data_IF_498868569109
#
_entry.id   IF_498868569109
#
_cell.length_a   1.000
_cell.length_b   1.000
_cell.length_c   1.000
_cell.angle_alpha   90.00
_cell.angle_beta   90.00
_cell.angle_gamma   90.00
#
_symmetry.space_group_name_H-M   'P 1'
#
loop_
_entity.id
_entity.type
_entity.pdbx_description
1 polymer ?
#
# COMPACT_ATOMS: atom_id res chain seq x y z
N UNK A 1 32.20 -9.79 9.37
CA UNK A 1 30.95 -10.63 10.04
C UNK A 1 30.26 -11.35 9.49
N UNK A 2 30.16 -12.10 9.87
CA UNK A 2 29.42 -13.38 9.29
C UNK A 2 27.72 -13.61 9.93
N UNK A 3 26.34 -12.72 9.60
CA UNK A 3 25.02 -13.11 9.49
C UNK A 3 24.64 -14.58 8.67
N UNK A 4 24.06 -15.51 9.59
CA UNK A 4 23.94 -16.81 9.19
C UNK A 4 22.19 -16.93 9.46
N UNK A 5 21.36 -16.84 8.47
CA UNK A 5 19.93 -16.98 9.07
C UNK A 5 18.94 -17.23 7.89
N UNK A 6 17.42 -17.54 8.13
CA UNK A 6 16.60 -18.42 6.95
C UNK A 6 16.11 -17.32 6.39
N UNK A 7 15.89 -17.25 5.70
CA UNK A 7 14.93 -16.49 4.89
C UNK A 7 13.63 -16.38 5.01
N UNK A 8 12.96 -15.89 5.52
CA UNK A 8 10.94 -15.81 5.25
C UNK A 8 10.43 -15.84 3.78
N UNK A 9 11.42 -14.19 3.22
CA UNK A 9 10.78 -13.56 2.16
C UNK A 9 11.54 -12.52 1.41
N UNK A 10 11.23 -11.71 0.45
CA UNK A 10 11.27 -10.42 -0.29
C UNK A 10 10.18 -9.87 0.17
N UNK A 11 10.59 -8.72 0.30
CA UNK A 11 9.12 -7.69 -0.34
C UNK A 11 9.81 -6.49 -0.77
N UNK A 12 8.79 -6.06 -2.22
CA UNK A 12 9.79 -5.43 -3.39
C UNK A 12 9.05 -3.88 -2.91
N UNK A 13 9.96 -2.92 -3.69
CA UNK A 13 9.66 -1.68 -3.09
C UNK A 13 8.20 -1.24 -3.77
N UNK A 14 7.35 -1.61 -3.59
CA UNK A 14 5.61 -1.70 -3.91
C UNK A 14 5.00 -2.50 -2.90
N UNK A 15 5.81 -2.96 -1.98
CA UNK A 15 5.41 -3.68 -0.28
C UNK A 15 4.37 -5.16 -1.68
N UNK A 16 5.10 -5.53 -2.52
CA UNK A 16 4.49 -6.71 -2.70
C UNK A 16 5.63 -8.41 -1.75
N UNK A 17 4.78 -8.86 -1.08
CA UNK A 17 5.83 -10.17 -0.29
C UNK A 17 6.03 -11.43 -1.44
N UNK A 18 7.03 -11.72 -1.63
CA UNK A 18 7.41 -12.78 -2.52
C UNK A 18 8.13 -13.77 -1.23
N UNK A 19 7.15 -15.35 -0.55
CA UNK A 19 7.77 -16.00 0.44
C UNK A 19 9.00 -16.81 -0.56
N UNK A 20 9.93 -16.97 0.60
CA UNK A 20 10.95 -17.92 0.37
C UNK A 20 10.46 -19.07 0.30
N UNK A 21 11.20 -20.23 -0.13
CA UNK A 21 11.41 -21.66 -0.40
C UNK A 21 11.69 -22.03 1.31
N UNK A 22 10.95 -23.01 1.81
CA UNK A 22 11.24 -23.41 2.97
C UNK A 22 12.62 -23.51 3.71
N UNK A 23 13.31 -23.24 4.49
CA UNK A 23 14.71 -23.27 5.27
C UNK A 23 15.53 -22.86 3.89
N UNK A 24 15.34 -21.32 3.24
CA UNK A 24 15.88 -21.13 2.41
C UNK A 24 17.22 -20.53 3.48
N UNK A 25 18.40 -20.72 3.06
CA UNK A 25 19.66 -20.52 3.82
C UNK A 25 19.79 -18.64 3.75
N UNK A 26 20.15 -17.85 4.30
CA UNK A 26 20.88 -16.57 4.05
C UNK A 26 21.88 -16.40 5.02
N UNK A 27 23.15 -15.89 3.87
CA UNK A 27 24.72 -15.90 4.30
C UNK A 27 24.98 -14.69 4.03
N UNK A 28 25.18 -13.44 5.06
CA UNK A 28 25.98 -12.78 4.44
C UNK A 28 27.05 -12.18 5.33
N UNK A 29 28.19 -11.40 4.51
CA UNK A 29 29.53 -11.18 5.38
C UNK A 29 29.59 -9.38 5.25
N UNK A 30 29.27 -9.10 6.81
CA UNK A 30 29.54 -7.81 6.11
C UNK A 30 31.07 -7.33 6.48
N UNK A 31 31.63 -6.30 5.46
CA UNK A 31 33.06 -5.49 5.85
C UNK A 31 32.65 -4.19 6.52
N UNK A 32 34.09 -4.61 7.47
CA UNK A 32 33.75 -3.40 8.77
C UNK A 32 35.28 -2.60 8.54
N UNK A 33 34.75 -1.61 8.64
CA UNK A 33 36.30 -0.48 8.38
C UNK A 33 36.25 0.59 9.74
N UNK A 34 37.36 0.86 10.09
CA UNK A 34 37.28 2.17 11.15
C UNK A 34 36.80 3.32 10.43
N UNK A 35 36.12 4.11 10.74
CA UNK A 35 36.25 5.27 10.52
C UNK A 35 37.62 6.16 11.26
N UNK A 36 37.67 7.60 10.76
CA UNK A 36 38.38 8.47 11.33
C UNK A 36 38.33 8.96 13.25
N UNK A 37 37.00 8.65 13.22
CA UNK A 37 36.68 9.08 14.91
C UNK A 37 36.96 7.57 15.61
N UNK A 38 37.65 6.76 14.90
CA UNK A 38 37.89 5.06 15.35
C UNK A 38 36.49 4.67 15.81
N UNK A 39 35.51 4.52 15.38
CA UNK A 39 34.46 3.37 15.27
C UNK A 39 34.29 3.05 13.57
N UNK A 40 33.41 1.68 14.33
CA UNK A 40 33.27 0.49 13.22
C UNK A 40 32.16 1.02 12.26
N UNK A 41 32.14 0.81 11.20
CA UNK A 41 31.35 0.78 10.03
C UNK A 41 31.22 0.13 8.88
N UNK A 42 29.92 -0.48 8.98
CA UNK A 42 29.31 -1.27 7.91
C UNK A 42 30.44 -0.58 6.43
N UNK A 43 31.45 -1.18 5.47
CA UNK A 43 31.27 -0.89 4.80
C UNK A 43 31.06 -1.59 3.32
N UNK A 44 30.46 -2.40 4.00
CA UNK A 44 29.62 -3.28 2.59
C UNK A 44 28.29 -3.90 3.20
N UNK A 45 27.19 -3.24 3.09
CA UNK A 45 26.09 -3.32 3.38
C UNK A 45 25.29 -4.02 2.46
N UNK A 46 24.17 -4.93 2.62
CA UNK A 46 23.50 -5.51 1.56
C UNK A 46 22.71 -5.28 0.94
N UNK A 47 22.18 -5.21 -0.33
CA UNK A 47 21.18 -4.24 -1.23
C UNK A 47 19.97 -4.83 -0.26
N UNK A 48 19.56 -3.12 -0.05
CA UNK A 48 17.99 -3.72 0.19
C UNK A 48 18.26 -3.23 1.85
N UNK A 49 17.02 -3.61 2.78
CA UNK A 49 16.77 -3.10 3.90
C UNK A 49 16.59 -4.87 4.46
N UNK A 50 17.68 -5.41 5.64
CA UNK A 50 17.45 -6.51 6.57
C UNK A 50 16.93 -6.67 7.25
N UNK A 51 15.67 -6.99 7.92
CA UNK A 51 14.93 -7.07 8.80
C UNK A 51 14.36 -8.43 9.73
N UNK A 52 14.08 -8.49 11.12
CA UNK A 52 13.77 -9.52 11.59
C UNK A 52 12.11 -9.61 11.17
N UNK A 53 11.79 -11.20 11.20
CA UNK A 53 10.66 -11.44 11.21
C UNK A 53 9.67 -10.48 12.11
N UNK A 54 10.29 -10.62 13.17
CA UNK A 54 9.46 -10.41 14.85
C UNK A 54 9.08 -8.35 14.36
N UNK A 55 10.31 -7.41 13.82
CA UNK A 55 10.19 -6.10 13.19
C UNK A 55 9.53 -6.22 12.54
N UNK A 56 9.42 -7.21 11.01
CA UNK A 56 8.56 -6.74 10.18
C UNK A 56 6.97 -6.87 11.15
N UNK A 57 6.61 -7.61 11.40
CA UNK A 57 5.06 -7.98 12.01
C UNK A 57 4.75 -6.69 13.22
N UNK A 58 5.98 -6.11 13.90
CA UNK A 58 5.26 -5.15 14.70
C UNK A 58 5.66 -3.66 13.78
N UNK A 59 6.09 -3.59 13.11
CA UNK A 59 6.39 -2.24 12.20
C UNK A 59 5.29 -2.28 11.06
N UNK A 60 5.45 -3.32 9.78
CA UNK A 60 4.93 -3.04 8.47
C UNK A 60 2.85 -4.24 8.80
N UNK A 61 2.12 -3.88 8.05
CA UNK A 61 0.77 -3.90 8.25
C UNK A 61 0.31 -4.36 6.80
N UNK A 62 -0.33 -5.83 6.35
CA UNK A 62 -0.74 -6.03 4.89
C UNK A 62 -2.14 -4.63 4.87
N UNK A 63 -2.30 -4.54 3.33
CA UNK A 63 -3.32 -3.18 2.80
C UNK A 63 -3.42 -4.33 1.86
N UNK A 64 -4.82 -4.41 1.70
CA UNK A 64 -5.17 -4.66 0.92
C UNK A 64 -5.93 -3.84 -0.47
N UNK A 65 -4.77 -3.62 -1.77
CA UNK A 65 -5.07 -2.52 -2.30
C UNK A 65 -6.17 -2.76 -3.60
N UNK A 66 -7.48 -2.38 -3.49
CA UNK A 66 -8.42 -2.66 -4.22
C UNK A 66 -8.73 -2.14 -5.74
N UNK A 67 -8.50 -2.82 -6.81
CA UNK A 67 -8.28 -2.67 -8.18
C UNK A 67 -9.89 -3.12 -8.88
N UNK A 68 -10.17 -2.45 -9.40
CA UNK A 68 -10.68 -2.86 -10.53
C UNK A 68 -10.28 -3.73 -11.51
N UNK A 69 -11.06 -5.31 -11.77
CA UNK A 69 -10.94 -5.89 -12.75
C UNK A 69 -11.16 -5.67 -13.98
N UNK A 70 -10.54 -6.70 -14.72
CA UNK A 70 -10.68 -6.13 -16.32
C UNK A 70 -11.70 -5.55 -16.71
N UNK A 71 -13.00 -6.44 -16.29
CA UNK A 71 -14.47 -6.16 -16.79
C UNK A 71 -15.21 -4.81 -16.17
N UNK A 72 -14.08 -4.11 -14.98
CA UNK A 72 -14.94 -2.96 -14.41
C UNK A 72 -16.12 -3.00 -13.36
N UNK A 73 -15.96 -4.37 -13.30
CA UNK A 73 -17.40 -4.22 -12.26
C UNK A 73 -17.38 -4.79 -11.10
N UNK A 74 -15.92 -5.33 -10.52
CA UNK A 74 -15.93 -5.45 -9.06
C UNK A 74 -14.36 -5.26 -8.66
N UNK A 75 -14.47 -4.53 -7.65
CA UNK A 75 -12.94 -4.91 -7.01
C UNK A 75 -12.69 -5.69 -6.11
N UNK A 76 -10.94 -5.95 -6.53
CA UNK A 76 -10.41 -7.60 -6.53
C UNK A 76 -9.11 -6.86 -5.65
N UNK A 77 -8.67 -7.41 -3.81
CA UNK A 77 -7.58 -6.87 -3.42
C UNK A 77 -6.70 -7.61 -4.26
N UNK A 78 -5.09 -6.82 -4.37
CA UNK A 78 -4.04 -6.88 -4.19
C UNK A 78 -3.06 -6.74 -3.04
N UNK A 79 -2.87 -7.76 -2.60
CA UNK A 79 -2.49 -7.56 -0.95
C UNK A 79 -0.58 -6.98 -1.27
N UNK A 80 -0.53 -6.33 -0.44
CA UNK A 80 0.58 -5.38 -0.23
C UNK A 80 1.43 -5.44 1.40
N UNK A 81 2.42 -5.10 1.59
CA UNK A 81 2.89 -4.92 3.35
C UNK A 81 3.16 -3.38 2.89
N UNK A 82 2.99 -2.39 3.98
CA UNK A 82 2.60 -0.82 4.00
C UNK A 82 3.71 -0.78 5.50
N UNK A 83 4.33 0.04 6.10
CA UNK A 83 4.32 0.39 7.10
C UNK A 83 2.97 0.81 7.71
N UNK A 84 2.88 0.98 9.43
CA UNK A 84 2.43 1.58 10.17
C UNK A 84 2.13 2.87 10.34
N UNK A 85 0.43 3.32 10.27
CA UNK A 85 0.21 4.75 10.71
C UNK A 85 0.15 5.48 9.48
N UNK A 86 0.67 6.98 9.23
CA UNK A 86 0.03 7.48 8.34
C UNK A 86 1.03 7.46 7.10
N UNK A 87 2.48 6.95 7.21
CA UNK A 87 3.49 6.37 6.23
C UNK A 87 2.70 5.45 5.16
N UNK A 88 2.25 4.59 5.91
CA UNK A 88 1.72 3.68 5.12
C UNK A 88 0.34 4.00 4.45
N UNK A 89 -0.18 4.76 5.14
CA UNK A 89 -1.17 4.94 4.57
C UNK A 89 -1.17 5.95 3.07
N UNK A 90 -0.09 6.64 3.30
CA UNK A 90 0.23 7.36 1.86
C UNK A 90 1.24 6.79 1.10
N UNK A 91 1.77 5.44 1.26
CA UNK A 91 2.26 4.24 0.74
C UNK A 91 1.40 3.51 -0.46
N UNK A 92 0.30 3.19 0.64
CA UNK A 92 -1.17 2.65 0.01
C UNK A 92 -1.56 3.48 -1.29
N UNK A 93 -1.74 4.86 -0.96
CA UNK A 93 -2.34 5.36 -2.05
C UNK A 93 -1.39 5.97 -3.23
N UNK A 94 0.23 6.00 -2.91
CA UNK A 94 1.12 6.21 -4.15
C UNK A 94 0.91 4.64 -4.68
N UNK A 95 1.26 3.30 -4.15
CA UNK A 95 1.23 1.83 -4.77
C UNK A 95 -0.24 1.71 -5.40
N UNK A 96 -1.36 2.48 -4.94
CA UNK A 96 -2.38 1.95 -5.87
C UNK A 96 -2.52 3.41 -7.10
N UNK A 97 -1.84 4.47 -6.84
CA UNK A 97 -2.02 5.14 -8.24
C UNK A 97 -0.58 4.19 -8.91
N UNK A 98 -0.14 3.78 -8.74
CA UNK A 98 0.71 3.33 -9.37
C UNK A 98 0.44 2.09 -10.35
N UNK A 99 -0.42 1.51 -9.84
CA UNK A 99 -1.41 0.39 -10.42
C UNK A 99 -1.24 -1.12 -9.74
N UNK A 100 -1.54 -2.14 -10.27
CA UNK A 100 -1.69 -3.20 -9.70
C UNK A 100 -0.01 -3.99 -10.03
N UNK A 101 0.17 -4.84 -8.69
CA UNK A 101 0.93 -5.68 -8.72
C UNK A 101 1.54 -6.74 -10.17
N UNK A 102 2.56 -6.78 -10.53
CA UNK A 102 3.11 -7.79 -11.96
C UNK A 102 2.06 -8.66 -11.63
N UNK A 103 2.18 -9.55 -10.58
CA UNK A 103 1.18 -10.68 -11.00
C UNK A 103 0.10 -10.98 -11.29
N UNK A 104 -0.68 -9.75 -10.63
CA UNK A 104 -2.61 -9.43 -10.74
C UNK A 104 -2.19 -8.90 -11.96
N UNK A 105 -1.46 -7.97 -12.92
CA UNK A 105 -1.26 -6.85 -13.99
C UNK A 105 -2.37 -7.62 -14.77
N UNK A 106 -2.41 -8.47 -15.15
CA UNK A 106 -2.84 -9.47 -15.91
C UNK A 106 -4.80 -9.94 -15.93
N UNK A 107 -5.34 -9.35 -14.24
CA UNK A 107 -6.47 -9.18 -13.91
C UNK A 107 -7.36 -8.30 -13.38
N UNK A 108 -6.50 -7.41 -13.58
CA UNK A 108 -6.86 -5.72 -12.93
C UNK A 108 -6.71 -4.96 -13.96
N UNK A 109 -6.86 -3.85 -13.66
CA UNK A 109 -7.27 -2.50 -14.34
C UNK A 109 -6.62 -1.49 -12.97
N UNK A 110 -5.31 -0.69 -14.54
CA UNK A 110 -4.62 0.27 -13.61
C UNK A 110 -5.85 1.52 -13.13
N UNK A 111 -5.81 2.25 -12.44
CA UNK A 111 -6.97 2.91 -11.48
C UNK A 111 -7.34 4.08 -12.84
N UNK A 112 -6.06 4.95 -13.54
CA UNK A 112 -6.41 5.81 -14.49
C UNK A 112 -5.66 5.68 -15.34
N UNK A 113 -5.37 6.30 -16.72
CA UNK A 113 -4.43 6.57 -17.55
C UNK A 113 -4.15 7.92 -17.35
N UNK A 114 -4.38 8.59 -16.46
CA UNK A 114 -3.67 9.83 -16.39
C UNK A 114 -2.80 9.58 -15.04
N UNK A 115 -1.52 10.58 -14.73
CA UNK A 115 -0.72 10.10 -14.04
C UNK A 115 -0.85 11.06 -12.69
N UNK A 116 -1.33 10.84 -11.69
CA UNK A 116 -1.70 11.27 -10.38
C UNK A 116 -0.92 11.54 -9.13
N UNK A 117 -0.49 12.32 -8.94
CA UNK A 117 0.76 12.37 -7.79
C UNK A 117 -0.43 12.27 -6.20
N UNK A 118 0.71 11.28 -5.09
CA UNK A 118 -0.27 11.56 -3.71
C UNK A 118 0.48 12.96 -2.86
N UNK A 119 -0.02 14.16 -2.55
CA UNK A 119 0.78 15.50 -1.84
C UNK A 119 0.77 14.92 -0.93
N UNK A 120 0.04 14.51 0.21
CA UNK A 120 -0.49 14.30 1.32
C UNK A 120 -1.66 12.93 2.10
N UNK A 121 -1.42 12.65 2.36
CA UNK A 121 -2.16 11.76 3.72
C UNK A 121 -2.43 12.27 4.58
N UNK A 122 -3.54 12.35 5.35
CA UNK A 122 -3.54 12.62 7.09
C UNK A 122 -4.80 11.99 7.99
N UNK A 123 -4.69 11.44 8.95
CA UNK A 123 -5.87 10.73 9.66
C UNK A 123 -6.55 11.71 10.59
N UNK A 124 -7.92 12.15 10.05
CA UNK A 124 -8.56 13.05 11.33
C UNK A 124 -8.87 12.32 12.51
N UNK A 125 -9.37 13.08 13.51
CA UNK A 125 -9.64 12.25 15.11
C UNK A 125 -10.88 11.61 14.99
N UNK A 126 -11.36 11.74 14.12
CA UNK A 126 -12.42 11.26 13.59
C UNK A 126 -12.78 9.48 12.55
N UNK A 127 -11.18 9.50 12.56
CA UNK A 127 -11.39 8.01 11.23
C UNK A 127 -11.31 8.43 10.01
N UNK A 128 -11.45 9.89 9.28
CA UNK A 128 -11.60 10.33 8.42
C UNK A 128 -9.85 10.71 7.49
N UNK A 129 -9.76 9.54 6.93
CA UNK A 129 -8.32 9.59 5.58
C UNK A 129 -8.55 10.70 4.77
N UNK A 130 -7.78 11.87 4.74
CA UNK A 130 -7.77 13.20 3.95
C UNK A 130 -7.06 12.63 3.27
N UNK A 131 -7.11 12.48 1.95
CA UNK A 131 -6.37 12.18 0.78
C UNK A 131 -6.25 13.47 -0.16
N UNK A 132 -4.91 13.81 -0.78
CA UNK A 132 -4.58 15.05 -1.57
C UNK A 132 -4.43 14.56 -2.62
N UNK A 133 -4.48 14.84 -3.68
CA UNK A 133 -4.06 14.39 -5.18
C UNK A 133 -3.76 15.61 -6.29
N UNK A 134 -2.38 15.62 -6.92
CA UNK A 134 -1.88 16.60 -7.46
C UNK A 134 -1.75 15.89 -8.87
N UNK A 135 -1.93 16.71 -10.23
CA UNK A 135 -1.91 16.39 -11.29
C UNK A 135 -2.93 17.24 -12.09
N UNK A 136 -3.73 16.05 -13.14
CA UNK A 136 -4.69 16.75 -13.92
C UNK A 136 -5.77 15.94 -13.65
N UNK A 137 -6.03 16.67 -11.98
CA UNK A 137 -7.43 16.01 -11.56
C UNK A 137 -8.06 16.61 -11.92
N UNK A 138 -8.20 18.16 -12.79
CA UNK A 138 -9.62 18.68 -13.45
C UNK A 138 -10.03 17.69 -14.58
N UNK A 139 -8.91 17.32 -14.96
CA UNK A 139 -9.62 16.64 -16.49
C UNK A 139 -10.00 14.99 -16.51
N UNK A 140 -10.23 14.75 -14.99
CA UNK A 140 -10.88 13.32 -14.42
C UNK A 140 -12.53 13.71 -14.72
N UNK A 141 -13.20 12.42 -15.81
CA UNK A 141 -14.48 12.59 -15.41
C UNK A 141 -15.24 12.11 -14.30
N UNK A 142 -16.40 12.35 -13.86
CA UNK A 142 -17.17 11.85 -12.86
C UNK A 142 -16.73 10.56 -12.83
N UNK A 143 -17.33 9.69 -13.87
CA UNK A 143 -16.99 8.62 -13.70
C UNK A 143 -15.39 7.58 -13.18
N UNK A 144 -14.44 8.61 -13.79
CA UNK A 144 -12.98 8.06 -13.11
C UNK A 144 -12.69 8.65 -11.58
N UNK A 145 -13.35 9.74 -11.82
CA UNK A 145 -13.03 10.47 -9.67
C UNK A 145 -13.92 9.12 -9.25
N UNK A 146 -15.25 8.68 -9.54
CA UNK A 146 -16.23 7.18 -9.20
C UNK A 146 -15.65 6.54 -8.71
N UNK A 147 -14.64 5.90 -9.55
CA UNK A 147 -13.68 5.15 -9.57
C UNK A 147 -12.77 4.61 -8.66
N UNK A 148 -11.60 5.65 -8.59
CA UNK A 148 -10.50 6.02 -8.14
C UNK A 148 -11.40 6.12 -6.54
N UNK A 149 -11.99 6.59 -6.01
CA UNK A 149 -12.77 6.96 -5.08
C UNK A 149 -13.28 5.63 -4.73
N UNK A 150 -13.68 4.51 -5.13
CA UNK A 150 -13.81 3.36 -4.94
C UNK A 150 -12.99 2.84 -4.04
N UNK A 151 -11.51 2.73 -5.20
CA UNK A 151 -10.77 2.15 -4.57
C UNK A 151 -9.97 2.49 -3.87
N UNK A 152 -9.51 3.82 -3.67
CA UNK A 152 -9.31 4.75 -2.44
C UNK A 152 -9.86 4.44 -0.97
N UNK A 153 -11.45 4.19 -1.03
CA UNK A 153 -12.08 3.80 -0.05
C UNK A 153 -11.63 2.69 0.52
N UNK A 154 -12.16 1.19 -0.75
CA UNK A 154 -11.82 -0.59 0.05
C UNK A 154 -10.53 -0.22 0.31
N UNK A 155 -9.39 0.48 -0.05
CA UNK A 155 -7.93 -0.02 0.12
C UNK A 155 -7.62 0.62 1.19
N UNK A 156 -7.49 1.89 1.80
CA UNK A 156 -7.59 2.88 3.07
C UNK A 156 -8.44 2.12 4.17
N UNK A 157 -10.07 1.84 3.83
CA UNK A 157 -10.62 1.07 5.35
C UNK A 157 -10.01 -0.05 5.68
N UNK A 158 -9.28 -0.63 4.27
CA UNK A 158 -8.82 -1.78 5.27
C UNK A 158 -6.99 -1.78 6.45
N UNK A 159 -7.14 -0.26 6.42
CA UNK A 159 -6.19 -0.21 7.91
C UNK A 159 -6.74 0.48 9.09
N UNK A 160 -5.83 0.03 9.92
CA UNK A 160 -6.49 0.54 11.26
C UNK A 160 -6.75 1.97 11.56
N UNK A 161 -8.29 2.40 11.91
CA UNK A 161 -8.48 3.46 12.55
C UNK A 161 -9.37 4.63 11.29
N UNK A 162 -8.98 3.57 9.91
CA UNK A 162 -9.88 4.26 8.69
C UNK A 162 -11.25 3.88 9.23
N UNK A 163 -12.09 5.00 8.77
CA UNK A 163 -13.61 4.74 8.81
C UNK A 163 -14.20 5.47 7.50
N UNK A 164 -13.95 6.22 6.62
CA UNK A 164 -13.93 6.73 5.53
C UNK A 164 -12.68 7.89 5.16
N UNK A 165 -12.66 8.17 3.63
CA UNK A 165 -12.27 8.62 2.94
C UNK A 165 -12.30 10.59 2.47
N UNK A 166 -11.94 11.35 2.57
CA UNK A 166 -11.95 12.48 1.83
C UNK A 166 -10.85 12.47 0.93
N UNK A 167 -11.39 12.93 -0.21
CA UNK A 167 -10.36 12.82 -1.82
C UNK A 167 -10.56 14.25 -2.39
N UNK A 168 -9.51 15.02 -1.81
CA UNK A 168 -8.81 16.77 -2.80
C UNK A 168 -7.91 16.40 -4.15
N UNK A 169 -8.68 16.83 -4.64
CA UNK A 169 -7.56 17.38 -6.26
C UNK A 169 -7.08 18.93 -6.40
N UNK A 170 -6.20 19.16 -6.32
CA UNK A 170 -5.52 20.42 -6.54
C UNK A 170 -6.32 21.37 -5.38
N UNK A 171 -6.70 21.43 -4.44
CA UNK A 171 -6.87 21.89 -3.44
C UNK A 171 -9.01 22.03 -3.35
N UNK A 172 -9.38 20.76 -4.67
CA UNK A 172 -10.78 21.08 -4.58
C UNK A 172 -11.12 19.52 -3.98
N UNK A 173 -12.80 19.73 -3.00
CA UNK A 173 -13.36 18.12 -2.81
C UNK A 173 -14.11 17.63 -3.57
N UNK A 174 -13.52 16.28 -3.87
CA UNK A 174 -14.56 15.66 -4.82
C UNK A 174 -15.81 15.23 -3.94
N UNK A 175 -17.19 16.06 -4.23
CA UNK A 175 -18.41 15.44 -3.56
C UNK A 175 -18.99 14.82 -3.92
N UNK A 176 -18.92 13.54 -4.55
CA UNK A 176 -19.11 12.64 -4.98
C UNK A 176 -20.83 11.82 -4.91
N UNK A 177 -20.55 11.65 -3.55
CA UNK A 177 -21.81 11.12 -2.48
C UNK A 177 -22.57 12.04 -1.70
N UNK A 178 -21.50 12.90 -0.71
CA UNK A 178 -22.51 14.13 -0.09
C UNK A 178 -21.85 15.43 -0.37
N UNK A 179 -22.43 16.59 0.50
CA UNK A 179 -22.05 17.70 0.34
C UNK A 179 -20.62 17.98 1.27
N UNK A 180 -20.27 16.37 2.08
CA UNK A 180 -18.84 16.54 2.84
C UNK A 180 -17.90 16.20 2.15
N UNK A 181 -17.92 15.63 1.25
CA UNK A 181 -17.08 15.05 0.34
C UNK A 181 -16.82 13.92 1.35
N UNK A 182 -17.07 12.84 2.12
CA UNK A 182 -16.46 12.25 2.88
C UNK A 182 -17.50 10.91 2.43
N UNK A 183 -16.79 9.79 1.79
CA UNK A 183 -17.31 8.18 1.78
C UNK A 183 -16.43 7.53 2.52
N UNK A 184 -17.69 6.46 2.50
CA UNK A 184 -17.07 5.21 2.97
C UNK A 184 -17.50 3.84 2.32
N UNK A 185 -17.36 2.79 2.88
CA UNK A 185 -17.89 1.17 1.97
C UNK A 185 -18.66 1.27 1.80
N UNK A 186 -19.88 1.71 2.05
CA UNK A 186 -21.51 1.70 2.03
C UNK A 186 -22.22 2.65 0.81
N UNK A 187 -20.95 3.27 0.32
CA UNK A 187 -21.22 4.42 -0.54
C UNK A 187 -20.45 3.98 -2.17
N UNK A 188 -20.03 2.17 -1.74
CA UNK A 188 -19.86 1.38 -3.23
C UNK A 188 -19.96 0.33 -2.92
N UNK A 189 -21.19 0.09 -1.96
CA UNK A 189 -21.48 -1.49 -1.80
C UNK A 189 -21.48 -2.30 -3.36
N UNK A 190 -21.92 -2.00 -4.07
CA UNK A 190 -22.13 -2.31 -5.40
C UNK A 190 -20.64 -3.19 -5.97
N UNK A 191 -19.73 -2.42 -5.16
CA UNK A 191 -17.76 -2.26 -6.02
C UNK A 191 -17.73 -3.87 -4.97
N UNK A 192 -18.02 -3.72 -3.72
CA UNK A 192 -17.44 -4.48 -2.98
C UNK A 192 -16.61 -5.96 -3.17
N UNK A 193 -15.08 -5.36 -2.95
CA UNK A 193 -14.61 -6.82 -2.98
C UNK A 193 -15.11 -8.06 -2.94
N UNK A 194 -14.96 -8.91 -3.52
CA UNK A 194 -15.09 -10.66 -3.40
C UNK A 194 -13.26 -10.75 -2.16
N UNK A 195 -13.63 -10.76 -0.59
CA UNK A 195 -12.67 -10.92 -0.31
C UNK A 195 -12.42 -12.56 -0.27
N UNK A 196 -11.10 -13.20 -0.29
CA UNK A 196 -11.24 -14.11 0.13
C UNK A 196 -11.70 -14.73 1.59
N UNK A 197 -12.66 -15.70 1.49
CA UNK A 197 -12.73 -16.23 2.43
C UNK A 197 -11.39 -16.68 3.45
N UNK A 198 -10.99 -15.60 4.79
CA UNK A 198 -10.52 -15.65 5.54
C UNK A 198 -10.12 -17.39 5.91
N UNK A 199 -8.46 -18.09 5.09
CA UNK A 199 -7.69 -18.76 5.42
C UNK A 199 -7.57 -18.62 6.91
N UNK A 200 -7.52 -19.12 8.31
CA UNK A 200 -6.71 -19.27 9.05
C UNK A 200 -5.67 -19.69 9.33
N UNK A 201 -4.62 -19.79 8.40
CA UNK A 201 -3.70 -20.44 7.55
C UNK A 201 -2.46 -18.72 7.91
N UNK A 202 -2.76 -18.58 9.06
CA UNK A 202 -1.66 -17.68 9.84
C UNK A 202 -0.56 -18.22 9.55
N UNK A 203 0.47 -17.47 9.16
CA UNK A 203 1.94 -17.96 8.65
C UNK A 203 2.43 -18.24 9.84
N UNK A 204 2.43 -19.77 10.13
CA UNK A 204 3.51 -20.11 11.29
C UNK A 204 4.60 -20.50 10.99
#
# INVERSE_FOLDING_TARGET
VVLTASLVGRLDAQGTFTPAAASTPYLHDFGLVRDNDNQWRISQPPRGLLISQSLFGSTWVRSDLCFWDVTGTVLVPDPRFVPKGTVGMQATVRDLLAGPSTLAAAALRAPLEQQLDVTSVTLSVNGVAEVDLAGPTDLLSAESKRRLSAELVWSLTSLEGVTAVRVTGNGSVWNLTNSTGEMNTGDFDAAAPALPAQSDQAFL
#
